data_IF_137097538377
#
_entry.id   IF_137097538377
#
_cell.length_a   1.000
_cell.length_b   1.000
_cell.length_c   1.000
_cell.angle_alpha   90.00
_cell.angle_beta   90.00
_cell.angle_gamma   90.00
#
_symmetry.space_group_name_H-M   'P 1'
#
loop_
_entity.id
_entity.type
_entity.pdbx_description
1 polymer ?
#
# COMPACT_ATOMS: atom_id res chain seq x y z
N UNK A 1 -6.36 -5.31 -8.02
CA UNK A 1 -6.30 -4.30 -7.10
C UNK A 1 -5.50 -5.26 -5.71
N UNK A 2 -6.43 -6.23 -5.15
CA UNK A 2 -5.87 -7.13 -3.97
C UNK A 2 -4.28 -7.61 -4.16
N UNK A 3 -3.72 -7.56 -5.19
CA UNK A 3 -1.76 -8.08 -5.28
C UNK A 3 -1.54 -6.54 -5.35
N UNK A 4 -1.68 -5.47 -5.44
CA UNK A 4 -1.21 -4.43 -4.41
C UNK A 4 -1.11 -4.12 -2.87
N UNK A 5 -2.12 -4.84 -2.56
CA UNK A 5 -2.47 -4.98 -1.11
C UNK A 5 -1.54 -5.73 -0.65
N UNK A 6 -1.77 -7.30 -1.08
CA UNK A 6 -1.01 -8.28 -0.50
C UNK A 6 0.51 -7.81 -0.92
N UNK A 7 1.08 -7.32 -1.85
CA UNK A 7 2.62 -7.48 -2.48
C UNK A 7 2.78 -6.12 -1.38
N UNK A 8 2.25 -5.17 -0.40
CA UNK A 8 2.48 -4.24 0.37
C UNK A 8 2.67 -4.61 1.66
N UNK A 9 1.41 -5.34 1.91
CA UNK A 9 1.12 -5.77 3.94
C UNK A 9 2.16 -7.75 3.56
N UNK A 10 2.01 -8.15 3.19
CA UNK A 10 2.54 -8.95 2.86
C UNK A 10 1.20 -10.33 3.41
N UNK A 11 0.24 -9.59 3.13
CA UNK A 11 -1.21 -10.47 3.22
C UNK A 11 -1.43 -11.82 2.42
N UNK A 12 -2.03 -12.66 2.67
CA UNK A 12 -2.58 -14.20 1.40
C UNK A 12 -3.36 -13.25 1.55
N UNK A 13 -4.29 -13.68 0.19
CA UNK A 13 -5.39 -13.50 -0.17
C UNK A 13 -6.50 -13.79 0.68
N UNK A 14 -6.71 -15.11 1.56
CA UNK A 14 -7.61 -15.16 2.23
C UNK A 14 -7.48 -14.48 3.57
N UNK A 15 -5.99 -13.85 4.22
CA UNK A 15 -6.03 -13.28 5.13
C UNK A 15 -6.24 -11.52 5.25
N UNK A 16 -5.99 -11.00 3.67
CA UNK A 16 -6.83 -9.84 2.91
C UNK A 16 -8.41 -9.86 3.32
N UNK A 17 -8.84 -10.91 2.77
CA UNK A 17 -10.13 -11.24 2.58
C UNK A 17 -11.69 -10.77 4.26
N UNK A 18 -10.06 -11.59 4.82
CA UNK A 18 -10.66 -11.86 6.41
C UNK A 18 -10.92 -10.38 7.18
N UNK A 19 -9.59 -9.18 6.62
CA UNK A 19 -9.29 -8.08 7.49
C UNK A 19 -10.40 -7.44 6.52
N UNK A 20 -10.74 -7.25 4.96
CA UNK A 20 -11.29 -6.87 4.43
C UNK A 20 -13.08 -7.17 5.09
N UNK A 21 -13.58 -8.33 5.18
CA UNK A 21 -14.66 -8.48 6.06
C UNK A 21 -14.91 -8.10 7.36
N UNK A 22 -13.86 -8.18 8.14
CA UNK A 22 -14.45 -7.08 9.35
C UNK A 22 -14.50 -5.50 9.62
N UNK A 23 -14.57 -5.20 8.16
CA UNK A 23 -14.61 -3.48 8.41
C UNK A 23 -13.27 -2.40 9.13
N UNK A 24 -11.77 -3.23 9.04
CA UNK A 24 -11.20 -2.88 10.28
C UNK A 24 -10.50 -1.36 9.74
N UNK A 25 -10.07 -0.37 10.56
CA UNK A 25 -9.46 0.52 10.41
C UNK A 25 -7.98 0.27 9.55
N UNK A 26 -7.54 1.23 8.99
CA UNK A 26 -6.18 1.29 9.01
C UNK A 26 -4.79 1.37 9.63
N UNK A 27 -5.27 1.74 10.62
CA UNK A 27 -4.36 1.57 11.88
C UNK A 27 -4.01 0.00 11.96
N UNK A 28 -5.27 -0.51 12.44
CA UNK A 28 -5.58 -2.24 12.82
C UNK A 28 -4.86 -2.91 11.26
N UNK A 29 -5.10 -2.30 10.48
CA UNK A 29 -4.53 -3.34 9.06
C UNK A 29 -3.44 -3.43 8.99
N UNK A 30 -2.90 -2.18 8.80
CA UNK A 30 -1.16 -2.17 8.73
C UNK A 30 -0.51 -2.85 10.25
N UNK A 31 -1.42 -2.26 11.21
CA UNK A 31 -0.86 -3.31 12.07
C UNK A 31 -0.47 -4.52 12.59
N UNK A 32 -1.79 -5.16 11.71
CA UNK A 32 -1.86 -6.48 11.51
C UNK A 32 -1.46 -7.61 10.21
N UNK A 33 -0.47 -6.28 9.39
CA UNK A 33 0.34 -6.87 8.12
C UNK A 33 1.23 -7.62 9.02
N UNK A 34 1.02 -8.92 8.04
CA UNK A 34 2.86 -10.28 8.37
C UNK A 34 3.85 -9.81 7.83
N UNK A 35 3.90 -8.84 6.58
CA UNK A 35 5.42 -8.24 6.93
C UNK A 35 5.39 -7.35 5.70
N UNK A 36 5.75 -5.66 6.07
CA UNK A 36 5.52 -4.75 5.14
C UNK A 36 6.95 -4.84 4.39
N UNK A 37 6.56 -4.98 2.69
CA UNK A 37 7.43 -5.28 2.15
C UNK A 37 8.61 -4.15 2.02
N UNK A 38 9.79 -4.18 1.86
CA UNK A 38 11.00 -3.63 1.86
C UNK A 38 11.05 -2.61 0.81
N UNK A 39 10.44 -3.02 -0.54
CA UNK A 39 10.68 -2.47 -1.92
C UNK A 39 9.50 -1.53 -1.50
N UNK A 40 8.89 -0.98 -0.39
CA UNK A 40 7.97 0.08 -0.69
C UNK A 40 8.82 1.46 -0.17
N UNK A 41 9.80 1.43 0.46
CA UNK A 41 10.70 2.31 0.87
C UNK A 41 11.05 3.01 -0.87
N UNK A 42 10.91 2.52 -2.07
CA UNK A 42 10.94 3.26 -3.48
C UNK A 42 9.71 3.67 -3.92
N UNK A 43 8.94 4.22 -3.19
CA UNK A 43 7.67 4.29 -3.40
C UNK A 43 8.00 5.50 -3.28
N UNK A 44 7.87 6.66 -4.95
CA UNK A 44 8.60 7.90 -4.38
C UNK A 44 7.08 8.83 -5.50
N UNK A 45 7.71 10.49 -5.09
CA UNK A 45 6.89 11.60 -5.56
C UNK A 45 5.63 12.07 -5.35
N UNK A 46 4.85 12.75 -5.91
CA UNK A 46 3.85 13.29 -5.34
C UNK A 46 2.56 12.52 -5.20
N UNK A 47 1.73 12.39 -4.27
CA UNK A 47 0.14 11.84 -3.95
C UNK A 47 -0.18 12.72 -3.48
N UNK A 48 -1.88 13.31 -4.33
CA UNK A 48 -3.06 13.85 -3.20
C UNK A 48 -2.09 15.04 -2.96
N UNK A 49 -1.31 15.67 -3.87
CA UNK A 49 -0.35 16.90 -3.38
C UNK A 49 0.65 17.43 -2.60
N UNK A 50 0.77 15.85 -1.61
CA UNK A 50 1.68 15.75 -0.78
C UNK A 50 2.70 14.84 -1.09
N UNK A 51 4.16 15.13 -1.02
CA UNK A 51 5.53 14.31 -1.13
C UNK A 51 5.90 13.26 -0.30
N UNK A 52 5.17 12.07 -0.72
CA UNK A 52 5.51 10.79 -0.23
C UNK A 52 6.21 10.72 1.30
N UNK A 53 7.64 11.16 0.45
CA UNK A 53 9.17 10.78 1.33
C UNK A 53 9.31 11.41 2.74
N UNK A 54 8.09 12.77 2.61
CA UNK A 54 8.47 13.48 3.28
C UNK A 54 7.18 13.12 4.67
N UNK A 55 6.62 12.64 4.10
CA UNK A 55 5.55 12.19 5.19
C UNK A 55 6.03 11.31 6.39
N UNK A 56 6.00 12.41 7.81
CA UNK A 56 6.88 11.70 9.16
C UNK A 56 6.03 10.67 9.97
N UNK A 57 4.97 10.77 9.83
CA UNK A 57 3.97 9.70 10.21
C UNK A 57 3.61 8.37 10.02
N UNK A 58 4.12 7.49 10.48
CA UNK A 58 4.25 6.23 9.79
C UNK A 58 3.73 5.71 9.36
N UNK A 59 2.08 5.75 9.88
CA UNK A 59 0.67 4.61 9.39
C UNK A 59 0.53 5.82 8.27
N UNK A 60 0.87 7.45 7.92
CA UNK A 60 -0.03 8.18 7.39
C UNK A 60 1.20 7.66 5.71
N UNK A 61 2.17 7.46 5.81
CA UNK A 61 2.88 6.93 4.94
C UNK A 61 2.96 6.01 4.51
N UNK A 62 2.66 4.99 5.04
CA UNK A 62 2.01 3.63 4.42
C UNK A 62 0.11 3.68 3.86
N UNK A 63 -0.22 4.40 4.04
CA UNK A 63 -1.60 4.86 3.48
C UNK A 63 -1.45 5.48 2.17
N UNK A 64 -0.11 6.31 2.35
CA UNK A 64 0.50 7.20 1.45
C UNK A 64 1.22 6.60 0.34
N UNK A 65 1.52 5.73 0.38
CA UNK A 65 2.20 4.79 -0.45
C UNK A 65 0.69 3.59 -1.11
N UNK A 66 -0.34 3.16 -0.65
CA UNK A 66 -1.25 2.53 -0.82
C UNK A 66 -1.50 3.05 -2.02
N UNK A 67 -2.23 4.84 -1.81
CA UNK A 67 -2.51 5.61 -2.40
C UNK A 67 -1.97 5.80 -4.08
N UNK A 68 -0.47 5.97 -3.61
CA UNK A 68 0.04 6.20 -5.39
C UNK A 68 0.54 5.06 -5.96
N UNK A 69 0.13 3.56 -5.15
CA UNK A 69 0.22 2.19 -6.26
C UNK A 69 -1.37 2.00 -6.95
N UNK A 70 -1.92 2.71 -6.32
CA UNK A 70 -3.67 2.30 -7.31
C UNK A 70 -3.44 3.43 -7.56
N UNK A 71 -3.30 5.13 -7.64
CA UNK A 71 -3.01 6.24 -8.75
C UNK A 71 -2.33 5.71 -9.92
N UNK A 72 -1.13 5.26 -9.30
CA UNK A 72 -0.32 4.45 -10.88
C UNK A 72 -1.47 3.23 -11.88
N UNK A 73 -2.22 2.61 -11.00
CA UNK A 73 -2.85 1.36 -11.54
C UNK A 73 -4.01 2.25 -12.52
N UNK A 74 -4.83 3.05 -11.73
CA UNK A 74 -5.95 3.92 -12.68
C UNK A 74 -5.25 4.97 -13.46
N UNK A 75 -4.01 5.25 -13.98
CA UNK A 75 -3.39 5.60 -14.84
C UNK A 75 -3.07 4.74 -15.71
N UNK A 76 -3.26 3.43 -15.39
CA UNK A 76 -3.07 2.45 -16.49
C UNK A 76 -1.31 2.28 -16.58
N UNK A 77 -0.59 2.03 -15.34
CA UNK A 77 0.70 1.78 -15.29
C UNK A 77 0.57 -0.09 -15.49
N UNK A 78 1.56 -0.44 -16.03
CA UNK A 78 1.98 -2.25 -15.83
C UNK A 78 2.26 -2.38 -14.61
N UNK A 79 1.54 -3.33 -13.91
CA UNK A 79 1.41 -4.05 -12.48
C UNK A 79 3.19 -3.90 -11.95
N UNK A 80 3.78 -4.69 -13.02
CA UNK A 80 5.53 -5.11 -12.90
C UNK A 80 6.17 -4.07 -12.48
N UNK A 81 5.76 -2.87 -12.82
CA UNK A 81 6.25 -1.41 -13.03
C UNK A 81 5.69 -0.88 -11.21
N UNK A 82 4.23 -0.76 -11.23
CA UNK A 82 3.43 -0.79 -9.94
C UNK A 82 4.38 -0.88 -8.54
N UNK A 83 4.23 -2.50 -8.64
CA UNK A 83 4.89 -3.60 -7.63
C UNK A 83 6.62 -3.24 -7.62
N UNK A 84 7.36 -2.47 -8.16
CA UNK A 84 8.78 -2.17 -8.54
C UNK A 84 9.35 -3.26 -9.27
N UNK A 85 9.16 -4.26 -9.57
CA UNK A 85 9.54 -5.48 -10.16
C UNK A 85 10.04 -5.52 -11.82
#
# INVERSE_FOLDING_TARGET
MDEIFRWLTGYSQTALEAELAKGTTFEDFFAAAPKLNPARALITGVICGIRVETVEDPLMKEIRYLDKLIDELARGKKMEKILRA
#
